data_IF_758962039208
#
_entry.id   IF_758962039208
#
_cell.length_a   1.000
_cell.length_b   1.000
_cell.length_c   1.000
_cell.angle_alpha   90.00
_cell.angle_beta   90.00
_cell.angle_gamma   90.00
#
_symmetry.space_group_name_H-M   'P 1'
#
loop_
_entity.id
_entity.type
_entity.pdbx_description
1 polymer ?
#
# COMPACT_ATOMS: atom_id res chain seq x y z
N UNK A 1 9.54 13.39 0.48
CA UNK A 1 8.22 12.49 -0.67
C UNK A 1 7.69 11.13 0.40
N UNK A 2 7.28 10.56 0.87
CA UNK A 2 7.03 9.44 1.66
C UNK A 2 5.33 8.54 0.39
N UNK A 3 5.77 7.48 -0.33
CA UNK A 3 4.73 7.17 -0.92
C UNK A 3 4.36 5.67 -0.13
N UNK A 4 2.96 5.16 0.48
CA UNK A 4 2.81 4.00 0.82
C UNK A 4 1.55 3.92 0.14
N UNK A 5 0.94 3.18 0.28
CA UNK A 5 -0.51 1.97 -0.23
C UNK A 5 -1.52 2.56 1.09
N UNK A 6 -2.69 2.23 0.91
CA UNK A 6 -3.76 2.38 2.06
C UNK A 6 -4.19 1.50 2.47
N UNK A 7 -4.33 0.31 1.57
CA UNK A 7 -4.21 -0.78 2.35
C UNK A 7 -4.03 -1.86 1.33
N UNK A 8 -3.69 -3.41 1.93
CA UNK A 8 -2.97 -3.99 0.84
C UNK A 8 -4.22 -4.73 0.02
N UNK A 9 -5.30 -4.22 -0.01
CA UNK A 9 -6.55 -5.04 -0.84
C UNK A 9 -6.05 -6.14 -0.96
N UNK A 10 -6.00 -7.25 0.12
CA UNK A 10 -5.83 -8.47 0.28
C UNK A 10 -4.80 -9.26 -0.27
N UNK A 11 -3.69 -8.62 -0.50
CA UNK A 11 -2.50 -9.14 -1.70
C UNK A 11 -1.61 -10.06 -0.46
N UNK A 12 -2.01 -11.44 -0.81
CA UNK A 12 -1.08 -13.11 0.15
C UNK A 12 0.18 -12.73 0.26
N UNK A 13 0.64 -12.15 1.13
CA UNK A 13 2.08 -12.05 1.86
C UNK A 13 2.59 -13.05 2.48
N UNK A 14 3.29 -13.86 2.09
CA UNK A 14 3.66 -14.65 2.81
C UNK A 14 4.26 -14.47 4.66
N UNK A 15 4.31 -13.19 5.16
CA UNK A 15 4.79 -13.40 6.28
C UNK A 15 3.35 -12.12 6.82
N UNK A 16 3.05 -11.63 6.39
CA UNK A 16 1.65 -10.66 6.88
C UNK A 16 0.82 -9.96 6.02
N UNK A 17 -0.58 -10.54 5.85
CA UNK A 17 -1.31 -10.01 4.29
C UNK A 17 -1.87 -8.22 4.54
N UNK A 18 -1.49 -7.91 5.85
CA UNK A 18 -1.76 -6.45 5.78
C UNK A 18 -0.32 -5.64 5.76
N UNK A 19 1.14 -6.40 5.60
CA UNK A 19 2.06 -5.61 5.07
C UNK A 19 1.69 -4.75 3.51
N UNK A 20 2.15 -3.74 3.57
CA UNK A 20 2.52 -2.90 2.29
C UNK A 20 4.06 -2.57 2.02
N UNK A 21 4.02 -1.75 1.36
CA UNK A 21 5.15 -0.80 0.45
C UNK A 21 4.99 0.26 1.46
N UNK A 22 6.58 0.90 2.04
CA UNK A 22 6.64 2.09 2.17
C UNK A 22 7.84 2.33 1.56
N UNK A 23 8.10 3.51 0.79
CA UNK A 23 9.17 3.99 0.20
C UNK A 23 9.21 5.86 0.73
N UNK A 24 10.42 6.21 0.90
CA UNK A 24 11.08 7.35 0.71
C UNK A 24 11.76 7.99 -0.01
N UNK A 25 11.46 9.35 -0.33
CA UNK A 25 12.58 9.98 -1.52
C UNK A 25 12.84 11.24 -0.78
N UNK A 26 13.91 11.20 -0.89
CA UNK A 26 14.52 12.79 -0.54
C UNK A 26 15.97 12.83 -0.60
N UNK A 27 16.53 14.21 -0.70
CA UNK A 27 18.05 14.23 -0.72
C UNK A 27 18.83 13.64 0.03
N UNK A 28 17.83 13.57 1.92
CA UNK A 28 18.42 12.72 2.94
C UNK A 28 18.05 11.63 2.94
N UNK A 29 17.70 10.98 2.12
CA UNK A 29 17.36 9.47 2.27
C UNK A 29 18.45 8.26 1.83
N UNK A 30 19.26 7.68 2.85
CA UNK A 30 20.02 6.52 2.52
C UNK A 30 19.51 5.85 1.20
N UNK A 31 20.65 5.96 0.28
CA UNK A 31 19.75 5.91 -1.76
C UNK A 31 20.20 4.16 -0.87
N UNK A 32 19.76 2.99 -2.04
CA UNK A 32 19.69 1.55 -1.98
C UNK A 32 19.53 0.92 -0.73
N UNK A 33 18.92 1.62 -0.07
CA UNK A 33 18.98 1.13 1.58
C UNK A 33 17.74 0.73 1.72
N UNK A 34 17.51 -0.48 2.59
CA UNK A 34 16.23 -1.39 3.20
C UNK A 34 16.32 -1.35 4.47
N UNK A 35 15.31 -0.59 5.12
CA UNK A 35 15.45 -0.42 6.08
C UNK A 35 14.88 -1.84 7.00
N UNK A 36 15.22 -2.14 7.97
CA UNK A 36 15.07 -3.37 8.76
C UNK A 36 14.16 -3.28 9.68
N UNK A 37 13.67 -2.31 10.34
CA UNK A 37 12.72 -2.11 11.72
C UNK A 37 11.56 -2.55 11.50
N UNK A 38 10.40 -2.59 12.23
CA UNK A 38 8.98 -2.53 11.50
C UNK A 38 8.25 -1.07 12.17
N UNK A 39 8.33 -0.80 10.21
CA UNK A 39 7.15 0.32 10.38
C UNK A 39 5.56 0.62 10.22
N UNK A 40 5.19 1.10 10.94
CA UNK A 40 3.39 1.02 10.91
C UNK A 40 3.00 2.81 10.62
N UNK A 41 1.49 2.90 10.04
CA UNK A 41 1.20 4.06 9.25
C UNK A 41 1.42 5.23 10.55
N UNK A 42 1.97 4.79 12.09
CA UNK A 42 2.02 5.77 13.10
C UNK A 42 3.56 5.91 12.58
N UNK A 43 4.42 5.17 12.53
CA UNK A 43 5.99 5.53 11.91
C UNK A 43 5.99 6.66 11.36
N UNK A 44 4.86 6.93 10.34
CA UNK A 44 5.02 8.15 9.16
C UNK A 44 4.64 9.38 10.28
N UNK A 45 3.10 9.09 10.47
CA UNK A 45 2.74 10.73 11.63
C UNK A 45 4.09 10.78 12.79
N UNK A 46 4.65 10.01 13.56
CA UNK A 46 6.07 9.91 14.35
C UNK A 46 7.05 10.87 13.82
N UNK A 47 7.52 10.83 12.71
CA UNK A 47 8.41 11.49 11.54
C UNK A 47 8.01 12.84 11.33
N UNK A 48 6.60 12.85 11.03
CA UNK A 48 6.34 14.41 10.34
C UNK A 48 6.19 15.09 12.21
N UNK A 49 6.05 14.53 12.99
CA UNK A 49 5.65 15.29 14.13
C UNK A 49 7.25 15.80 14.64
N UNK A 50 8.07 14.76 14.70
CA UNK A 50 9.21 15.32 14.79
C UNK A 50 10.19 16.40 13.97
N UNK A 51 9.02 15.96 12.39
CA UNK A 51 10.02 17.26 11.50
C UNK A 51 9.74 17.98 11.90
N UNK A 52 8.43 18.46 11.79
CA UNK A 52 7.62 20.03 11.97
C UNK A 52 7.71 20.61 13.58
N UNK A 53 8.47 19.90 14.26
CA UNK A 53 8.37 20.19 15.64
C UNK A 53 7.10 20.58 16.27
N UNK A 54 6.27 19.72 15.82
CA UNK A 54 4.86 19.54 16.33
C UNK A 54 4.65 18.42 17.31
N UNK A 55 3.92 18.86 18.50
CA UNK A 55 3.45 17.22 19.66
C UNK A 55 2.65 16.60 18.86
N UNK A 56 3.06 15.25 19.93
CA UNK A 56 2.50 14.00 19.59
C UNK A 56 0.38 14.44 19.80
N UNK A 57 0.00 13.76 18.86
CA UNK A 57 -1.55 13.72 19.28
C UNK A 57 -1.69 12.65 20.48
N UNK A 58 -1.38 11.65 20.54
CA UNK A 58 -1.46 10.62 21.48
C UNK A 58 -0.52 9.80 21.75
N UNK A 59 -0.56 8.70 22.71
CA UNK A 59 0.30 7.81 23.42
C UNK A 59 0.67 7.05 21.86
N UNK A 60 -0.07 6.77 21.35
CA UNK A 60 0.62 5.77 20.05
C UNK A 60 1.55 6.03 19.12
N UNK A 61 1.38 7.54 19.07
CA UNK A 61 2.16 8.29 18.08
C UNK A 61 3.12 8.26 18.57
N UNK A 62 3.12 9.02 20.16
CA UNK A 62 4.43 8.88 20.59
C UNK A 62 5.76 8.02 20.76
N UNK A 63 4.75 6.41 20.84
CA UNK A 63 5.66 4.94 21.33
C UNK A 63 5.69 4.43 20.04
N UNK A 64 5.08 5.18 18.88
CA UNK A 64 5.59 4.39 17.23
C UNK A 64 6.70 4.52 17.23
N UNK A 65 7.59 3.60 16.59
CA UNK A 65 8.93 3.50 15.77
C UNK A 65 9.12 4.70 14.92
N UNK A 66 10.20 5.59 14.70
CA UNK A 66 10.18 6.66 13.63
C UNK A 66 10.64 6.08 12.49
N UNK A 67 11.14 7.07 11.19
CA UNK A 67 11.93 6.50 10.34
C UNK A 67 13.26 7.09 9.72
N UNK A 68 13.67 7.14 11.04
CA UNK A 68 15.13 8.15 11.43
C UNK A 68 16.44 7.40 10.65
N UNK A 69 16.23 5.78 11.23
CA UNK A 69 17.29 4.96 10.33
C UNK A 69 17.42 5.09 8.23
N UNK A 70 16.21 5.68 8.43
CA UNK A 70 16.11 5.87 6.94
C UNK A 70 16.57 6.89 5.80
N UNK A 71 17.03 8.04 6.90
CA UNK A 71 17.85 9.36 6.84
C UNK A 71 19.29 9.36 7.21
N UNK A 72 19.83 10.25 6.47
CA UNK A 72 21.29 10.19 6.79
C UNK A 72 21.15 12.13 6.59
N UNK A 73 22.70 12.16 7.64
CA UNK A 73 22.64 13.69 7.75
C UNK A 73 23.32 14.65 7.03
N UNK A 74 24.12 13.66 5.67
CA UNK A 74 24.84 14.37 4.87
C UNK A 74 23.65 14.35 3.45
N UNK A 75 22.77 15.38 2.49
CA UNK A 75 22.02 15.19 1.36
C UNK A 75 23.10 14.99 0.59
N UNK A 76 22.20 14.11 -0.60
CA UNK A 76 22.78 14.03 -2.21
C UNK A 76 21.62 14.24 -3.17
N UNK A 77 22.07 15.87 -3.47
CA UNK A 77 21.30 16.54 -4.72
C UNK A 77 21.72 15.70 -5.97
N UNK A 78 22.21 14.60 -6.41
CA UNK A 78 21.90 14.52 -7.62
C UNK A 78 21.29 14.30 -8.19
N UNK A 79 20.84 14.89 -9.74
CA UNK A 79 19.44 14.78 -10.04
C UNK A 79 18.78 13.31 -10.51
N UNK A 80 17.38 13.02 -9.58
CA UNK A 80 17.10 11.93 -10.45
C UNK A 80 16.37 11.77 -11.88
N UNK A 81 17.06 10.86 -12.73
CA UNK A 81 16.62 10.70 -14.24
C UNK A 81 15.76 9.55 -14.12
N UNK A 82 14.82 9.99 -14.77
CA UNK A 82 12.84 9.56 -15.31
C UNK A 82 13.48 8.40 -16.30
N UNK A 83 13.40 7.13 -16.25
CA UNK A 83 13.43 6.12 -17.13
C UNK A 83 11.80 6.44 -17.63
N UNK A 84 11.29 6.27 -18.98
CA UNK A 84 10.19 5.85 -19.52
C UNK A 84 9.98 4.42 -19.10
N UNK A 85 8.30 4.01 -19.06
CA UNK A 85 8.26 3.05 -18.48
C UNK A 85 8.40 1.72 -19.91
N UNK A 86 8.66 0.67 -19.71
CA UNK A 86 9.00 -0.43 -20.35
C UNK A 86 7.47 -0.75 -21.16
N UNK A 87 7.06 -0.37 -21.90
CA UNK A 87 5.65 -0.65 -22.62
C UNK A 87 5.37 -1.97 -23.08
N UNK A 88 6.15 -3.16 -22.94
CA UNK A 88 6.44 -4.74 -22.68
C UNK A 88 5.46 -5.24 -21.43
N UNK A 89 5.97 -4.37 -20.07
CA UNK A 89 5.11 -4.31 -18.94
C UNK A 89 4.23 -3.39 -18.50
N UNK A 90 3.78 -2.33 -19.02
CA UNK A 90 3.12 -1.58 -19.04
C UNK A 90 3.00 -0.09 -19.62
N UNK A 91 1.63 -0.47 -20.57
CA UNK A 91 1.43 0.76 -21.41
C UNK A 91 0.53 1.68 -21.21
N UNK A 92 0.82 2.47 -20.49
CA UNK A 92 -0.38 3.75 -19.98
C UNK A 92 -1.45 4.68 -21.24
N UNK A 93 -0.95 3.97 -22.43
CA UNK A 93 -2.47 4.70 -23.32
C UNK A 93 -2.97 3.29 -23.35
N UNK A 94 -2.81 1.99 -23.15
CA UNK A 94 -3.48 1.19 -23.01
C UNK A 94 -4.31 1.49 -21.43
N UNK A 95 -3.98 2.02 -20.79
CA UNK A 95 -4.86 1.92 -19.26
C UNK A 95 -5.56 3.34 -19.18
N UNK A 96 -5.42 4.06 -20.26
CA UNK A 96 -6.11 5.33 -20.48
C UNK A 96 -7.46 5.55 -21.34
N UNK A 97 -7.86 4.87 -22.42
CA UNK A 97 -8.19 4.29 -22.89
C UNK A 97 -9.87 3.73 -23.02
N UNK A 98 -11.08 4.19 -22.51
CA UNK A 98 -11.75 3.58 -21.98
C UNK A 98 -13.13 3.21 -23.18
N UNK A 99 -11.98 3.07 -24.86
CA UNK A 99 -12.92 2.55 -25.93
C UNK A 99 -12.09 1.60 -26.21
N UNK A 100 -11.59 1.02 -26.23
CA UNK A 100 -10.16 -0.40 -26.34
C UNK A 100 -11.22 -1.18 -27.32
N UNK A 101 -11.03 -1.60 -28.39
CA UNK A 101 -12.20 -2.20 -29.15
C UNK A 101 -12.29 -3.67 -28.08
N UNK A 102 -11.43 -4.32 -27.45
CA UNK A 102 -11.97 -5.24 -26.51
C UNK A 102 -11.99 -5.14 -25.17
N UNK A 103 -12.13 -3.83 -24.75
CA UNK A 103 -12.85 -3.19 -23.59
C UNK A 103 -14.37 -4.17 -23.15
N UNK A 104 -14.22 -4.83 -22.37
CA UNK A 104 -15.51 -5.64 -22.59
C UNK A 104 -16.66 -4.89 -21.53
N UNK A 105 -17.03 -4.07 -22.37
CA UNK A 105 -18.55 -3.14 -22.02
C UNK A 105 -19.72 -3.80 -21.06
N UNK A 106 -19.64 -4.92 -21.57
CA UNK A 106 -20.78 -5.90 -20.83
C UNK A 106 -20.20 -5.99 -19.41
N UNK A 107 -19.37 -6.40 -19.24
CA UNK A 107 -18.25 -6.77 -17.48
C UNK A 107 -18.67 -5.56 -16.97
N UNK A 108 -18.01 -4.05 -17.73
CA UNK A 108 -18.47 -3.43 -17.33
C UNK A 108 -19.49 -2.51 -16.61
N UNK A 109 -20.41 -2.77 -17.54
CA UNK A 109 -22.07 -2.76 -17.27
C UNK A 109 -22.44 -3.23 -16.08
N UNK A 110 -22.17 -4.57 -16.23
CA UNK A 110 -22.57 -5.57 -14.89
C UNK A 110 -21.26 -6.09 -13.74
N UNK A 111 -20.66 -4.81 -13.87
CA UNK A 111 -19.50 -4.51 -13.02
C UNK A 111 -20.62 -3.90 -11.74
N UNK A 112 -19.95 -4.15 -10.26
CA UNK A 112 -20.85 -3.82 -9.69
C UNK A 112 -20.14 -2.05 -9.15
N UNK A 113 -21.53 -1.22 -9.04
CA UNK A 113 -21.27 0.13 -8.74
C UNK A 113 -20.18 -0.18 -6.94
N UNK A 114 -18.95 0.47 -7.66
CA UNK A 114 -18.08 1.00 -6.55
C UNK A 114 -18.71 1.84 -5.38
N UNK A 115 -18.45 1.16 -3.85
CA UNK A 115 -18.55 1.53 -2.71
C UNK A 115 -20.66 1.30 -2.34
N UNK A 116 -20.96 0.56 -2.68
CA UNK A 116 -22.86 -0.08 -2.31
C UNK A 116 -22.50 -0.79 -0.94
N UNK A 117 -22.58 -0.05 0.25
CA UNK A 117 -22.57 -0.76 1.62
C UNK A 117 -22.98 -2.21 1.73
N UNK A 118 -24.40 -2.30 1.58
CA UNK A 118 -25.29 -3.35 1.42
C UNK A 118 -24.74 -4.97 0.85
N UNK A 119 -23.58 -4.80 -0.24
CA UNK A 119 -23.06 -5.72 -0.98
C UNK A 119 -21.93 -5.87 -0.58
N UNK A 120 -21.40 -4.81 0.06
CA UNK A 120 -19.77 -4.99 0.66
C UNK A 120 -20.32 -6.57 1.82
N UNK A 121 -21.34 -5.65 2.65
CA UNK A 121 -21.86 -6.73 4.31
C UNK A 121 -21.83 -8.18 3.31
N UNK A 122 -22.93 -8.49 2.15
CA UNK A 122 -23.10 -10.01 1.95
C UNK A 122 -22.07 -10.45 1.40
N UNK A 123 -21.20 -9.50 0.41
CA UNK A 123 -19.83 -10.32 0.41
C UNK A 123 -18.64 -10.83 1.49
N UNK A 124 -19.04 -10.00 2.65
CA UNK A 124 -17.72 -10.19 3.65
C UNK A 124 -18.77 -11.28 4.60
N UNK A 125 -19.72 -11.30 4.67
CA UNK A 125 -20.37 -12.43 5.23
C UNK A 125 -20.46 -14.21 4.36
N UNK A 126 -20.24 -14.06 2.77
CA UNK A 126 -20.11 -15.33 2.17
C UNK A 126 -18.39 -15.49 2.00
N UNK A 127 -17.98 -14.96 1.99
CA UNK A 127 -16.11 -14.95 2.59
C UNK A 127 -16.02 -15.12 4.11
N UNK A 128 -17.10 -15.05 4.98
CA UNK A 128 -16.64 -15.37 6.09
C UNK A 128 -17.11 -16.75 6.37
N UNK A 129 -18.14 -16.90 5.70
CA UNK A 129 -18.21 -18.59 5.77
C UNK A 129 -17.75 -19.67 5.03
N UNK A 130 -17.19 -19.13 3.52
CA UNK A 130 -16.06 -20.45 2.87
C UNK A 130 -14.80 -19.81 3.73
N UNK A 131 -14.66 -19.04 4.26
CA UNK A 131 -13.31 -19.48 5.46
C UNK A 131 -13.60 -20.55 6.80
N UNK A 132 -15.01 -20.28 7.04
CA UNK A 132 -15.42 -21.67 7.81
C UNK A 132 -15.28 -22.73 7.46
N UNK A 133 -16.14 -22.74 6.31
CA UNK A 133 -16.09 -24.01 5.77
C UNK A 133 -14.47 -24.75 5.51
N UNK A 134 -13.99 -24.25 4.92
CA UNK A 134 -12.21 -24.45 4.35
C UNK A 134 -11.55 -24.60 5.68
N UNK A 135 -11.38 -23.96 6.87
CA UNK A 135 -11.16 -24.29 8.16
C UNK A 135 -11.42 -25.37 8.66
N UNK A 136 -12.99 -26.14 8.57
CA UNK A 136 -13.88 -27.32 9.19
C UNK A 136 -13.06 -28.63 8.37
N UNK A 137 -13.11 -28.53 6.89
CA UNK A 137 -12.15 -29.32 5.51
C UNK A 137 -10.89 -29.31 6.22
N UNK A 138 -10.14 -28.53 6.61
CA UNK A 138 -8.73 -28.78 6.88
C UNK A 138 -8.65 -29.09 8.60
N UNK A 139 -10.01 -29.11 9.66
CA UNK A 139 -9.88 -30.01 11.16
C UNK A 139 -10.32 -31.55 10.87
N UNK A 140 -10.78 -31.79 9.63
CA UNK A 140 -11.37 -33.28 9.80
C UNK A 140 -10.20 -34.17 8.94
N UNK A 141 -8.90 -34.01 8.54
CA UNK A 141 -8.12 -34.63 8.31
C UNK A 141 -6.93 -34.57 9.36
#
# INVERSE_FOLDING_TARGET
IVITEDDPQGGIDHIDAHRSILMVISPYTKKNYIGKNHYSFGSIFKTFFNVLNIPYLNQYDATATDLSDLFTETPDFTPYNAVPVDKRIFDPQKALDPHSEKFDWKAFAESEELDRTDKMQQKSKEDDEERKKSGKKKKKK
#
